data_IF_239828762078
#
_entry.id   IF_239828762078
#
_cell.length_a   1.000
_cell.length_b   1.000
_cell.length_c   1.000
_cell.angle_alpha   90.00
_cell.angle_beta   90.00
_cell.angle_gamma   90.00
#
_symmetry.space_group_name_H-M   'P 1'
#
loop_
_entity.id
_entity.type
_entity.pdbx_description
1 polymer ?
#
# COMPACT_ATOMS: atom_id res chain seq x y z
N UNK A 1 4.03 27.77 30.61
CA UNK A 1 4.36 26.38 30.25
C UNK A 1 3.79 25.96 29.09
N UNK A 2 4.95 25.48 28.00
CA UNK A 2 4.14 25.09 26.74
C UNK A 2 4.10 23.49 27.02
N UNK A 3 2.55 23.36 26.57
CA UNK A 3 2.07 21.86 26.36
C UNK A 3 2.46 21.37 25.61
N UNK A 4 3.50 20.23 26.66
CA UNK A 4 3.93 19.34 25.62
C UNK A 4 2.57 18.33 24.85
N UNK A 5 2.85 18.11 23.76
CA UNK A 5 2.24 17.43 22.79
C UNK A 5 2.94 15.97 23.11
N UNK A 6 2.76 15.43 23.71
CA UNK A 6 2.91 13.86 23.69
C UNK A 6 3.15 13.48 22.10
N UNK A 7 3.70 13.35 21.25
CA UNK A 7 3.83 12.71 20.48
C UNK A 7 4.02 11.28 20.63
N UNK A 8 2.51 10.69 20.29
CA UNK A 8 2.43 9.24 20.07
C UNK A 8 3.50 8.73 18.81
N UNK A 9 4.49 8.45 18.94
CA UNK A 9 5.57 8.00 17.91
C UNK A 9 5.33 6.51 17.99
N UNK A 10 3.75 6.40 17.36
CA UNK A 10 3.76 4.68 17.24
C UNK A 10 5.00 4.85 15.67
N UNK A 11 5.84 3.56 16.53
CA UNK A 11 7.21 3.20 15.65
C UNK A 11 6.13 2.70 14.84
N UNK A 12 6.53 2.74 13.24
CA UNK A 12 5.75 2.08 12.27
C UNK A 12 7.16 1.65 11.82
N UNK A 13 7.35 -0.32 11.71
CA UNK A 13 8.88 -1.10 11.44
C UNK A 13 9.31 -0.42 9.97
N UNK A 14 8.34 -0.08 9.18
CA UNK A 14 8.59 0.42 7.93
C UNK A 14 7.98 1.75 7.79
N UNK A 15 8.44 2.89 7.14
CA UNK A 15 7.92 4.02 6.48
C UNK A 15 8.38 3.97 4.98
N UNK A 16 7.02 4.39 4.22
CA UNK A 16 7.28 4.67 2.57
C UNK A 16 8.16 5.35 2.11
N UNK A 17 9.47 5.25 1.67
CA UNK A 17 10.61 5.99 0.67
C UNK A 17 9.53 7.09 -0.33
N UNK A 18 8.55 6.88 -0.84
CA UNK A 18 7.86 8.09 -1.43
C UNK A 18 6.12 7.38 -1.66
N UNK A 19 5.23 8.69 -1.48
CA UNK A 19 4.21 8.44 -1.48
C UNK A 19 3.38 9.56 -3.05
N UNK A 20 2.68 9.01 -3.43
CA UNK A 20 2.55 9.53 -5.15
C UNK A 20 0.97 9.25 -4.84
N UNK A 21 0.19 10.80 -5.50
CA UNK A 21 -1.10 10.87 -5.56
C UNK A 21 -1.28 10.77 -7.20
N UNK A 22 -2.11 9.81 -8.02
CA UNK A 22 -2.29 9.48 -9.23
C UNK A 22 -3.56 9.75 -10.01
N UNK A 23 -3.91 9.24 -11.26
CA UNK A 23 -4.84 8.98 -11.56
C UNK A 23 -4.51 8.03 -12.77
N UNK A 24 -5.50 6.61 -12.17
CA UNK A 24 -5.72 5.87 -13.78
C UNK A 24 -6.61 5.83 -14.07
N UNK A 25 -6.93 5.87 -15.69
CA UNK A 25 -7.94 6.04 -16.57
C UNK A 25 -7.47 4.76 -17.90
N UNK A 26 -8.73 4.38 -17.64
CA UNK A 26 -9.01 2.99 -18.90
C UNK A 26 -9.68 3.79 -20.42
N UNK A 27 -9.13 4.19 -21.57
CA UNK A 27 -9.86 4.19 -22.24
C UNK A 27 -10.11 3.65 -23.55
N UNK A 28 -11.55 3.36 -23.88
CA UNK A 28 -11.76 2.33 -25.18
C UNK A 28 -12.39 3.16 -26.21
N UNK A 29 -11.80 2.75 -27.24
CA UNK A 29 -12.33 3.64 -28.48
C UNK A 29 -12.11 4.60 -28.92
N UNK A 30 -11.64 5.47 -27.97
CA UNK A 30 -11.37 7.04 -27.98
C UNK A 30 -12.04 7.48 -26.73
N UNK A 31 -12.59 6.49 -25.96
CA UNK A 31 -14.17 7.23 -25.20
C UNK A 31 -13.41 6.90 -23.55
N UNK A 32 -13.34 7.61 -22.79
CA UNK A 32 -13.30 7.41 -21.42
C UNK A 32 -13.99 6.47 -20.21
N UNK A 33 -13.60 5.44 -20.58
CA UNK A 33 -14.53 4.24 -19.54
C UNK A 33 -14.36 4.59 -18.14
N UNK A 34 -12.87 4.30 -17.28
CA UNK A 34 -12.75 4.52 -16.09
C UNK A 34 -11.68 5.55 -15.70
N UNK A 35 -11.86 6.13 -14.50
CA UNK A 35 -11.56 7.18 -13.97
C UNK A 35 -11.05 7.10 -12.06
N UNK A 36 -9.56 6.31 -12.25
CA UNK A 36 -9.72 5.95 -10.69
C UNK A 36 -8.80 6.78 -9.83
N UNK A 37 -9.25 7.00 -8.99
CA UNK A 37 -7.97 7.94 -7.64
C UNK A 37 -6.78 7.41 -6.79
N UNK A 38 -6.28 7.45 -6.85
CA UNK A 38 -5.08 6.66 -6.25
C UNK A 38 -3.81 6.88 -5.29
N UNK A 39 -3.53 6.20 -4.30
CA UNK A 39 -2.24 6.69 -3.59
C UNK A 39 -1.34 5.50 -3.95
N UNK A 40 -0.51 5.52 -4.92
CA UNK A 40 1.18 4.45 -4.72
C UNK A 40 1.81 4.86 -3.16
N UNK A 41 1.89 4.07 -2.58
CA UNK A 41 3.08 4.06 -0.87
C UNK A 41 4.33 2.88 -1.83
N UNK A 42 5.58 3.54 -2.25
CA UNK A 42 6.79 3.06 -2.22
C UNK A 42 7.78 2.42 -1.00
N UNK A 43 7.89 1.29 -0.96
CA UNK A 43 8.50 0.88 0.29
C UNK A 43 9.85 0.50 -0.36
N UNK A 44 11.06 0.74 0.78
CA UNK A 44 12.26 0.19 0.43
C UNK A 44 12.58 -0.64 1.85
N UNK A 45 13.25 -1.91 1.81
CA UNK A 45 14.21 -2.40 2.69
C UNK A 45 15.68 -3.67 2.15
N UNK A 46 16.71 -3.62 2.46
CA UNK A 46 17.89 -4.06 2.04
C UNK A 46 17.93 -4.05 0.63
N UNK A 47 17.35 -3.20 -0.20
CA UNK A 47 17.78 -2.98 -1.57
C UNK A 47 16.38 -3.70 -2.51
N UNK A 48 15.52 -4.49 -1.05
CA UNK A 48 14.18 -5.35 -2.03
C UNK A 48 13.44 -3.23 -1.97
N UNK A 49 12.47 -3.44 -2.52
CA UNK A 49 11.14 -2.75 -3.08
C UNK A 49 9.89 -3.57 -3.09
N UNK A 50 8.39 -2.66 -2.72
CA UNK A 50 7.73 -2.90 -3.04
C UNK A 50 6.41 -2.03 -2.85
N UNK A 51 5.17 -2.54 -3.56
CA UNK A 51 4.37 -1.02 -3.19
C UNK A 51 3.22 -1.61 -3.11
N UNK A 52 2.49 -0.46 -2.19
CA UNK A 52 0.79 -0.64 -1.91
C UNK A 52 0.50 0.54 -2.90
N UNK A 53 -1.17 0.09 -3.17
CA UNK A 53 -1.67 1.17 -3.90
C UNK A 53 -3.38 1.09 -3.20
N UNK A 54 -4.05 2.20 -3.22
CA UNK A 54 -4.56 2.52 -2.42
C UNK A 54 -5.94 3.27 -3.65
N UNK A 55 -7.05 2.46 -4.25
CA UNK A 55 -8.05 3.71 -4.60
C UNK A 55 -8.96 4.04 -3.58
N UNK A 56 -9.28 5.34 -4.30
CA UNK A 56 -9.39 6.39 -3.12
C UNK A 56 -11.36 6.78 -3.07
N UNK A 57 -11.88 5.95 -3.87
CA UNK A 57 -13.22 5.54 -4.38
C UNK A 57 -13.22 4.74 -3.94
N UNK A 58 -12.33 2.77 -3.43
CA UNK A 58 -12.43 1.88 -2.77
C UNK A 58 -11.62 2.24 -1.77
N UNK A 59 -12.82 2.63 -0.93
CA UNK A 59 -12.79 3.24 0.52
C UNK A 59 -11.88 2.24 1.34
N UNK A 60 -11.09 2.49 2.19
CA UNK A 60 -10.18 0.99 3.26
C UNK A 60 -9.77 -0.06 2.74
N UNK A 61 -9.42 -0.20 1.31
CA UNK A 61 -8.38 -1.56 0.81
C UNK A 61 -6.88 -1.12 0.17
N UNK A 62 -6.00 -1.27 1.07
CA UNK A 62 -4.92 -1.60 0.82
C UNK A 62 -4.43 -3.09 -0.10
N UNK A 63 -3.88 -2.27 -1.73
CA UNK A 63 -3.48 -3.40 -2.41
C UNK A 63 -1.67 -3.24 -2.34
N UNK A 64 -1.20 -4.67 -1.43
CA UNK A 64 0.03 -4.59 -1.52
C UNK A 64 0.96 -5.55 -2.69
N UNK A 65 1.86 -4.73 -3.43
CA UNK A 65 2.60 -6.07 -4.39
C UNK A 65 3.54 -6.99 -4.29
N UNK A 66 4.10 -7.83 -4.86
CA UNK A 66 5.26 -8.66 -4.75
C UNK A 66 6.45 -7.39 -3.94
N UNK A 67 7.38 -8.44 -3.70
CA UNK A 67 8.90 -7.48 -4.00
C UNK A 67 9.57 -7.58 -4.84
N UNK A 68 10.23 -7.06 -5.49
CA UNK A 68 10.81 -6.43 -6.22
C UNK A 68 12.73 -6.12 -6.25
N UNK A 69 13.39 -6.28 -6.85
CA UNK A 69 14.93 -6.31 -6.77
C UNK A 69 15.42 -4.80 -6.90
N UNK A 70 14.40 -3.79 -7.50
CA UNK A 70 14.37 -2.41 -7.50
C UNK A 70 13.16 -1.66 -7.48
N UNK A 71 12.83 -0.44 -7.81
CA UNK A 71 11.72 0.28 -7.80
C UNK A 71 11.19 0.45 -9.21
N UNK A 72 11.54 0.14 -10.19
CA UNK A 72 11.11 -0.45 -11.70
C UNK A 72 10.09 -1.44 -11.40
N UNK A 73 10.25 -2.43 -10.66
CA UNK A 73 9.08 -3.71 -10.34
C UNK A 73 9.00 -4.84 -11.98
N UNK A 74 10.30 -4.52 -12.14
CA UNK A 74 10.41 -6.01 -13.01
C UNK A 74 10.63 -6.95 -12.61
N UNK A 75 11.73 -6.91 -12.11
CA UNK A 75 12.36 -8.50 -11.16
C UNK A 75 11.48 -8.77 -9.72
N UNK A 76 11.12 -9.68 -9.40
CA UNK A 76 10.52 -10.57 -8.29
C UNK A 76 11.63 -10.59 -7.21
N UNK A 77 11.60 -10.79 -6.31
CA UNK A 77 12.47 -11.44 -5.26
C UNK A 77 11.51 -11.50 -4.10
N UNK A 78 12.41 -12.71 -3.23
CA UNK A 78 11.83 -13.13 -1.92
C UNK A 78 12.40 -12.13 -1.01
N UNK A 79 11.16 -11.45 -0.12
CA UNK A 79 11.65 -10.68 0.55
C UNK A 79 10.34 -10.61 2.16
N UNK A 80 10.08 -11.71 2.49
CA UNK A 80 8.92 -11.80 3.44
C UNK A 80 8.76 -10.90 4.94
N UNK A 81 10.21 -10.34 5.04
CA UNK A 81 9.83 -9.16 6.01
C UNK A 81 9.41 -7.52 5.69
N UNK A 82 9.87 -7.46 4.54
CA UNK A 82 9.45 -6.43 4.03
C UNK A 82 7.73 -6.42 3.99
N UNK A 83 7.25 -7.81 3.15
CA UNK A 83 5.74 -7.37 3.12
C UNK A 83 5.00 -7.73 4.17
N UNK A 84 5.70 -8.05 5.44
CA UNK A 84 5.28 -8.17 6.66
C UNK A 84 4.83 -6.75 7.20
N UNK A 85 6.55 -6.28 6.88
CA UNK A 85 6.45 -4.69 8.01
C UNK A 85 5.27 -3.72 6.87
N UNK A 86 5.16 -3.83 5.68
CA UNK A 86 4.08 -3.22 4.79
C UNK A 86 2.91 -3.46 5.60
N UNK A 87 2.51 -4.86 5.62
CA UNK A 87 1.34 -4.58 6.59
C UNK A 87 0.84 -4.42 7.68
N UNK A 88 2.11 -4.12 8.60
CA UNK A 88 1.71 -4.11 9.80
C UNK A 88 2.13 -2.45 9.37
N UNK A 89 2.24 -1.31 8.73
CA UNK A 89 2.35 -0.07 8.34
C UNK A 89 0.73 0.04 7.88
N UNK A 90 0.01 -0.77 7.15
CA UNK A 90 -1.13 -0.82 6.31
C UNK A 90 -2.34 -1.28 7.36
N UNK A 91 -2.07 -2.10 8.45
CA UNK A 91 -3.06 -2.26 9.10
C UNK A 91 -3.78 -1.44 9.96
N UNK A 92 -2.80 0.16 10.02
CA UNK A 92 -3.10 0.79 10.87
C UNK A 92 -3.73 2.30 10.38
N UNK A 93 -3.72 2.02 9.09
CA UNK A 93 -4.51 2.87 8.41
C UNK A 93 -5.86 2.25 7.54
N UNK A 94 -6.20 1.15 7.14
CA UNK A 94 -6.91 0.67 6.20
C UNK A 94 -7.59 -0.67 6.72
N UNK A 95 -8.66 -0.52 6.44
CA UNK A 95 -9.08 -1.95 7.02
C UNK A 95 -9.52 -3.27 6.13
N UNK A 96 -8.77 -3.28 4.99
CA UNK A 96 -8.53 -4.47 4.40
C UNK A 96 -7.35 -4.59 3.48
N UNK A 97 -6.61 -5.26 3.61
CA UNK A 97 -5.19 -5.60 2.91
C UNK A 97 -5.69 -6.50 1.98
N UNK A 98 -4.93 -6.33 0.66
CA UNK A 98 -4.69 -7.91 0.02
C UNK A 98 -3.73 -7.73 -1.07
N UNK A 99 -2.83 -8.94 -0.93
CA UNK A 99 -2.14 -9.43 -2.19
C UNK A 99 -2.23 -9.07 -3.49
N UNK A 100 -1.49 -8.73 -4.40
CA UNK A 100 -1.42 -8.40 -5.89
C UNK A 100 -0.15 -9.96 -6.07
N UNK A 101 -0.95 -11.26 -6.55
CA UNK A 101 -0.11 -12.29 -6.92
C UNK A 101 -0.25 -12.79 -8.00
N UNK A 102 0.63 -13.58 -8.97
CA UNK A 102 0.17 -14.37 -10.05
C UNK A 102 -1.40 -14.71 -10.35
N UNK A 103 -1.48 -15.66 -9.38
CA UNK A 103 -2.82 -15.53 -9.26
C UNK A 103 -3.89 -14.77 -9.16
N UNK A 104 -4.02 -13.62 -8.78
CA UNK A 104 -4.78 -12.44 -8.79
C UNK A 104 -5.03 -12.08 -7.48
N UNK A 105 -5.95 -11.01 -6.98
CA UNK A 105 -5.88 -10.45 -5.30
C UNK A 105 -5.93 -11.73 -4.44
N UNK A 106 -5.46 -11.54 -3.39
CA UNK A 106 -5.38 -12.43 -2.30
C UNK A 106 -5.83 -11.90 -0.87
N UNK A 107 -6.69 -12.20 0.06
CA UNK A 107 -6.99 -11.47 1.13
C UNK A 107 -5.32 -11.92 2.17
N UNK A 108 -4.97 -10.53 2.58
CA UNK A 108 -3.68 -10.73 3.82
C UNK A 108 -4.18 -10.29 5.19
N UNK A 109 -5.63 -9.47 4.94
CA UNK A 109 -5.62 -9.12 5.97
C UNK A 109 -7.03 -8.46 6.34
N UNK A 110 -7.96 -8.34 7.14
CA UNK A 110 -9.07 -7.64 7.35
C UNK A 110 -9.33 -7.48 8.97
N UNK A 111 -10.03 -5.51 9.32
CA UNK A 111 -9.95 -5.43 10.13
C UNK A 111 -11.25 -6.34 11.19
N UNK A 112 -11.06 -6.55 12.17
CA UNK A 112 -12.20 -7.08 12.81
C UNK A 112 -13.51 -6.61 13.18
N UNK A 113 -13.05 -5.68 12.90
CA UNK A 113 -14.49 -4.02 13.20
C UNK A 113 -14.99 -4.10 12.31
N UNK A 114 -14.70 -3.60 10.74
CA UNK A 114 -14.96 -3.30 9.77
C UNK A 114 -14.86 -1.63 9.60
N UNK A 115 -14.74 -1.23 10.91
CA UNK A 115 -14.84 0.42 10.98
C UNK A 115 -13.24 0.53 11.05
N UNK A 116 -12.92 1.79 9.83
CA UNK A 116 -11.27 2.46 10.07
C UNK A 116 -11.29 2.90 11.41
N UNK A 117 -9.35 2.11 11.42
CA UNK A 117 -8.88 2.88 12.32
C UNK A 117 -8.93 4.42 12.02
#
# INVERSE_FOLDING_TARGET
>A
MPESWAHLVVDDPIVPVSITHDVDVIVDGGVLEQHYNLIDYLFERDGAFSKARVYLDEESTAIVYDAYADSSMDVRVDAPELLADIAAYLKRRYNRIERLGSEGRKLLWQSPSGVPI
#
